data_IF_904486865676
#
_entry.id   IF_904486865676
#
_cell.length_a   1.000
_cell.length_b   1.000
_cell.length_c   1.000
_cell.angle_alpha   90.00
_cell.angle_beta   90.00
_cell.angle_gamma   90.00
#
_symmetry.space_group_name_H-M   'P 1'
#
loop_
_entity.id
_entity.type
_entity.pdbx_description
1 polymer ?
#
# COMPACT_ATOMS: atom_id res chain seq x y z
N UNK A 1 -7.57 -10.83 -22.16
CA UNK A 1 -7.81 -9.27 -22.35
C UNK A 1 -8.25 -8.40 -21.46
N UNK A 2 -9.58 -8.75 -20.86
CA UNK A 2 -9.81 -7.37 -19.65
C UNK A 2 -8.57 -7.41 -18.44
N UNK A 3 -7.84 -8.58 -17.75
CA UNK A 3 -7.28 -8.64 -16.88
C UNK A 3 -5.98 -7.65 -16.95
N UNK A 4 -5.58 -7.83 -18.36
CA UNK A 4 -4.29 -6.79 -18.90
C UNK A 4 -4.43 -5.65 -19.11
N UNK A 5 -5.64 -4.59 -19.68
CA UNK A 5 -6.31 -3.67 -19.68
C UNK A 5 -6.11 -3.14 -18.80
N UNK A 6 -6.75 -3.52 -17.11
CA UNK A 6 -7.29 -3.19 -15.98
C UNK A 6 -6.05 -2.83 -15.20
N UNK A 7 -4.82 -3.91 -15.56
CA UNK A 7 -3.40 -4.00 -15.21
C UNK A 7 -2.58 -2.38 -15.75
N UNK A 8 -2.68 -2.30 -16.64
CA UNK A 8 -2.29 -1.11 -17.82
C UNK A 8 -3.23 -0.24 -17.46
N UNK A 9 -4.38 0.32 -16.85
CA UNK A 9 -4.69 1.10 -16.86
C UNK A 9 -4.61 1.64 -15.05
N UNK A 10 -4.47 0.93 -14.46
CA UNK A 10 -3.87 1.25 -12.77
C UNK A 10 -2.33 1.80 -13.07
N UNK A 11 -1.40 0.99 -13.78
CA UNK A 11 0.20 1.81 -14.16
C UNK A 11 -0.11 3.10 -14.72
N UNK A 12 -0.96 3.97 -15.87
CA UNK A 12 -1.16 5.24 -16.21
C UNK A 12 -1.86 5.67 -15.06
N UNK A 13 -2.15 5.71 -14.75
CA UNK A 13 -2.93 6.53 -13.08
C UNK A 13 -2.10 6.48 -11.94
N UNK A 14 -1.16 5.56 -12.15
CA UNK A 14 -0.06 5.43 -10.78
C UNK A 14 1.29 6.70 -11.52
N UNK A 15 1.53 6.53 -13.00
CA UNK A 15 1.61 7.60 -13.39
C UNK A 15 1.61 8.96 -13.36
N UNK A 16 0.70 9.13 -13.79
CA UNK A 16 -0.48 10.33 -14.24
C UNK A 16 -0.35 11.27 -12.25
N UNK A 17 -0.72 10.34 -11.32
CA UNK A 17 -0.10 11.01 -10.14
C UNK A 17 1.34 11.28 -9.84
N UNK A 18 2.15 10.44 -10.45
CA UNK A 18 3.45 10.79 -10.00
C UNK A 18 4.21 11.51 -10.80
N UNK A 19 3.57 11.72 -12.04
CA UNK A 19 4.08 13.10 -12.73
C UNK A 19 3.62 15.25 -11.76
N UNK A 20 3.04 14.37 -11.14
CA UNK A 20 2.48 15.94 -10.31
C UNK A 20 3.50 15.85 -8.68
N UNK A 21 3.92 14.50 -8.90
CA UNK A 21 5.33 14.76 -7.58
C UNK A 21 6.13 15.36 -8.01
N UNK A 22 8.02 15.52 -7.57
CA UNK A 22 8.94 16.36 -7.76
C UNK A 22 10.13 15.24 -7.71
N UNK A 23 11.11 16.07 -7.88
CA UNK A 23 12.50 15.10 -7.90
C UNK A 23 12.53 14.12 -8.21
N UNK A 24 13.10 12.59 -8.20
CA UNK A 24 13.72 11.78 -8.47
C UNK A 24 12.37 10.82 -8.32
N UNK A 25 10.81 10.63 -7.80
CA UNK A 25 9.67 10.32 -8.22
C UNK A 25 9.64 10.75 -9.90
N UNK A 26 9.27 12.42 -9.82
CA UNK A 26 8.63 12.65 -10.97
C UNK A 26 9.76 11.99 -12.19
N UNK A 27 10.95 11.97 -12.03
CA UNK A 27 12.26 11.67 -13.29
C UNK A 27 11.48 10.05 -13.59
N UNK A 28 11.11 9.43 -12.11
CA UNK A 28 11.23 7.95 -12.52
C UNK A 28 9.77 7.84 -13.87
N UNK A 29 8.58 8.76 -13.51
CA UNK A 29 7.59 8.69 -13.62
C UNK A 29 7.59 9.15 -15.58
N UNK A 30 8.18 10.13 -15.04
CA UNK A 30 8.72 10.62 -16.51
C UNK A 30 9.35 9.86 -17.56
N UNK A 31 10.23 9.20 -16.93
CA UNK A 31 10.55 7.76 -17.96
C UNK A 31 10.01 6.72 -17.82
N UNK A 32 9.23 6.84 -17.33
CA UNK A 32 7.91 5.01 -17.47
C UNK A 32 6.84 5.70 -18.32
N UNK A 33 6.47 6.59 -18.09
CA UNK A 33 5.19 7.57 -19.09
C UNK A 33 5.79 7.67 -20.45
N UNK A 34 7.27 7.94 -20.94
CA UNK A 34 7.75 8.79 -21.64
C UNK A 34 7.65 7.28 -22.84
N UNK A 35 7.69 5.67 -22.30
CA UNK A 35 7.91 4.50 -22.61
C UNK A 35 6.49 4.07 -23.09
N UNK A 36 5.26 4.19 -22.14
CA UNK A 36 4.07 3.80 -22.08
C UNK A 36 3.71 4.94 -23.32
N UNK A 37 3.95 6.22 -24.16
CA UNK A 37 3.76 6.90 -24.86
C UNK A 37 4.05 6.17 -26.32
N UNK A 38 4.71 5.43 -26.24
CA UNK A 38 5.94 4.47 -27.99
C UNK A 38 5.54 3.32 -27.61
N UNK A 39 4.25 2.87 -28.79
CA UNK A 39 3.88 1.33 -28.80
C UNK A 39 5.14 0.47 -28.89
N UNK A 40 6.09 1.16 -29.40
CA UNK A 40 7.36 -0.08 -29.50
C UNK A 40 8.30 -0.08 -28.59
N UNK A 41 8.20 0.52 -27.96
CA UNK A 41 8.50 0.61 -26.13
C UNK A 41 8.22 -0.52 -25.37
N UNK A 42 6.66 -0.82 -25.49
CA UNK A 42 6.25 -1.60 -24.29
C UNK A 42 6.53 -3.23 -25.55
N UNK A 43 7.68 -4.16 -24.76
CA UNK A 43 7.88 -5.04 -25.28
C UNK A 43 7.13 -6.28 -24.41
N UNK A 44 6.30 -7.39 -24.91
CA UNK A 44 5.74 -8.92 -25.17
C UNK A 44 6.60 -9.24 -24.02
N UNK A 45 5.83 -9.26 -23.47
CA UNK A 45 6.24 -10.11 -21.97
C UNK A 45 4.96 -10.95 -21.54
N UNK A 46 4.93 -11.98 -20.98
CA UNK A 46 4.16 -12.34 -19.69
C UNK A 46 4.51 -12.33 -18.42
N UNK A 47 5.67 -12.04 -17.72
CA UNK A 47 6.58 -11.74 -16.63
C UNK A 47 7.95 -11.04 -17.02
N UNK A 48 7.79 -9.79 -16.55
CA UNK A 48 6.94 -9.51 -15.50
C UNK A 48 5.80 -8.73 -16.71
N UNK A 49 4.33 -8.08 -15.62
CA UNK A 49 3.37 -7.65 -16.60
C UNK A 49 3.97 -6.38 -17.11
N UNK A 50 4.47 -5.68 -17.17
CA UNK A 50 5.36 -4.64 -17.88
C UNK A 50 6.56 -4.33 -18.22
N UNK A 51 7.06 -4.51 -19.35
CA UNK A 51 8.18 -4.45 -20.03
C UNK A 51 8.17 -3.25 -20.74
N UNK A 52 9.07 -1.76 -20.66
CA UNK A 52 8.84 -0.71 -21.15
C UNK A 52 10.63 -0.08 -21.08
N UNK A 53 10.78 -0.19 -22.23
CA UNK A 53 11.99 0.24 -22.74
C UNK A 53 12.32 2.07 -22.74
N UNK A 54 13.00 2.59 -22.03
CA UNK A 54 12.77 4.47 -22.17
C UNK A 54 13.13 4.91 -23.24
N UNK A 55 12.50 5.68 -23.76
CA UNK A 55 13.68 6.63 -25.11
C UNK A 55 14.56 7.21 -24.90
N UNK A 56 14.79 7.41 -23.35
CA UNK A 56 15.99 8.63 -23.05
C UNK A 56 16.91 7.96 -22.39
N UNK A 57 18.04 7.88 -23.39
CA UNK A 57 19.59 7.36 -22.32
C UNK A 57 19.86 8.08 -21.02
N UNK A 58 20.32 7.36 -20.02
CA UNK A 58 20.91 7.77 -19.27
C UNK A 58 22.55 6.98 -18.89
N UNK A 59 23.17 8.04 -18.96
CA UNK A 59 24.95 7.38 -18.88
C UNK A 59 25.04 6.71 -20.13
N UNK A 60 24.82 7.17 -21.17
CA UNK A 60 24.80 6.47 -22.91
C UNK A 60 24.01 4.75 -22.65
N UNK A 61 23.46 4.45 -21.72
CA UNK A 61 22.16 3.27 -22.05
C UNK A 61 21.02 3.88 -21.65
N UNK A 62 20.42 3.37 -22.22
CA UNK A 62 17.98 3.20 -22.29
C UNK A 62 18.36 2.56 -21.53
N UNK A 63 17.16 2.49 -20.37
CA UNK A 63 16.91 1.69 -19.11
C UNK A 63 15.49 1.13 -19.54
N UNK A 64 15.61 -0.14 -19.32
CA UNK A 64 14.42 -1.08 -19.35
C UNK A 64 13.72 -1.63 -18.12
N UNK A 65 12.78 -1.13 -17.74
CA UNK A 65 11.98 -1.28 -16.67
C UNK A 65 11.17 -2.48 -16.83
N UNK A 66 11.11 -3.39 -15.96
CA UNK A 66 10.14 -4.92 -15.45
C UNK A 66 9.28 -4.16 -14.52
N UNK A 67 7.98 -3.99 -14.67
CA UNK A 67 6.98 -3.86 -13.00
C UNK A 67 6.19 -5.19 -13.60
N UNK A 68 6.19 -5.82 -12.43
CA UNK A 68 5.29 -6.44 -11.64
C UNK A 68 4.16 -6.01 -11.08
N UNK A 69 2.89 -5.96 -11.32
CA UNK A 69 1.78 -5.62 -10.48
C UNK A 69 0.84 -6.79 -10.10
N UNK A 70 0.65 -6.32 -8.43
CA UNK A 70 -0.29 -6.53 -7.80
C UNK A 70 -1.10 -6.24 -6.88
N UNK A 71 -2.02 -6.81 -6.52
CA UNK A 71 -3.48 -6.18 -5.59
C UNK A 71 -2.92 -6.48 -3.93
N UNK A 72 -3.02 -5.45 -3.38
CA UNK A 72 -3.29 -5.88 -2.07
C UNK A 72 -4.41 -5.16 -1.35
N UNK A 73 -4.83 -6.08 -0.36
CA UNK A 73 -6.20 -5.36 0.05
C UNK A 73 -6.33 -5.91 1.87
N UNK A 74 -7.22 -4.91 2.47
CA UNK A 74 -7.35 -5.52 3.93
C UNK A 74 -8.25 -7.20 4.24
N UNK A 75 -8.82 -7.10 2.17
CA UNK A 75 -9.77 -8.53 2.74
C UNK A 75 -8.98 -9.54 2.35
N UNK A 76 -9.11 -10.09 3.13
CA UNK A 76 -8.59 -11.66 3.51
C UNK A 76 -9.14 -12.69 2.78
N UNK A 77 -9.02 -13.46 1.67
CA UNK A 77 -9.39 -14.55 1.37
C UNK A 77 -9.09 -15.85 2.37
N UNK A 78 -9.69 -17.03 2.69
CA UNK A 78 -9.01 -18.17 3.13
C UNK A 78 -8.18 -18.81 2.22
N UNK A 79 -7.90 -18.75 0.84
CA UNK A 79 -7.39 -19.20 0.06
C UNK A 79 -5.70 -18.81 0.53
N UNK A 80 -5.70 -17.20 1.02
CA UNK A 80 -4.09 -16.47 1.05
C UNK A 80 -3.67 -17.19 2.11
N UNK A 81 -4.56 -17.92 3.54
CA UNK A 81 -3.87 -18.37 4.24
C UNK A 81 -3.91 -20.05 4.31
N UNK A 82 -4.80 -20.68 4.23
CA UNK A 82 -4.79 -22.01 4.02
C UNK A 82 -5.02 -22.43 2.10
N UNK A 83 -3.69 -23.43 1.89
CA UNK A 83 -4.24 -23.95 1.08
C UNK A 83 -5.99 -24.43 0.65
N UNK A 84 -6.36 -24.31 -0.11
CA UNK A 84 -7.68 -25.07 -0.82
C UNK A 84 -8.82 -24.68 -0.07
N UNK A 85 -9.03 -24.00 0.19
CA UNK A 85 -10.42 -22.80 0.56
C UNK A 85 -10.78 -21.86 -0.33
N UNK A 86 -11.82 -21.70 -1.09
CA UNK A 86 -12.16 -20.62 -1.88
C UNK A 86 -12.85 -19.59 -0.98
N UNK A 87 -13.43 -19.37 0.24
CA UNK A 87 -14.30 -18.55 0.88
C UNK A 87 -13.91 -17.26 0.88
N UNK A 88 -14.31 -16.64 0.57
CA UNK A 88 -13.60 -14.88 0.72
C UNK A 88 -14.06 -14.76 2.46
N UNK A 89 -12.94 -15.06 2.77
CA UNK A 89 -13.70 -14.52 4.45
C UNK A 89 -12.92 -12.99 4.74
N UNK A 90 -14.12 -12.08 5.03
CA UNK A 90 -14.01 -10.89 5.74
C UNK A 90 -13.37 -11.09 6.89
N UNK A 91 -12.20 -11.27 7.54
CA UNK A 91 -12.10 -11.16 8.57
C UNK A 91 -12.58 -10.75 9.73
N UNK A 92 -13.35 -11.35 10.58
CA UNK A 92 -14.51 -11.12 11.55
C UNK A 92 -13.66 -10.16 12.42
N UNK A 93 -14.07 -9.37 12.46
CA UNK A 93 -13.29 -8.00 13.11
C UNK A 93 -14.11 -8.20 14.21
N UNK A 94 -13.53 -9.03 15.34
CA UNK A 94 -14.17 -8.39 16.96
C UNK A 94 -14.43 -7.11 17.32
N UNK A 95 -15.47 -6.51 16.25
CA UNK A 95 -15.79 -4.93 16.27
C UNK A 95 -15.64 -4.37 17.56
N UNK A 96 -16.21 -5.50 18.89
CA UNK A 96 -16.01 -5.39 20.48
C UNK A 96 -15.53 -6.21 20.87
N UNK A 97 -15.13 -6.73 21.59
CA UNK A 97 -14.30 -7.70 22.74
C UNK A 97 -15.60 -8.00 23.63
N UNK A 98 -16.19 -9.28 23.44
CA UNK A 98 -17.74 -9.14 24.14
C UNK A 98 -17.28 -8.82 26.20
N UNK A 99 -16.25 -9.29 26.64
CA UNK A 99 -16.43 -8.82 27.59
C UNK A 99 -16.43 -6.90 27.92
N UNK A 100 -16.22 -6.10 27.18
CA UNK A 100 -16.06 -4.83 26.65
C UNK A 100 -17.71 -4.52 26.88
N UNK A 101 -18.35 -5.33 26.26
CA UNK A 101 -19.87 -5.35 25.89
C UNK A 101 -20.64 -5.56 27.16
N UNK A 102 -20.35 -6.94 27.81
CA UNK A 102 -20.84 -7.45 29.02
C UNK A 102 -20.62 -6.24 29.99
N UNK A 103 -19.69 -5.73 30.12
CA UNK A 103 -19.33 -5.01 31.36
C UNK A 103 -19.86 -3.84 30.88
N UNK A 104 -20.24 -3.19 30.04
CA UNK A 104 -21.33 -1.86 29.58
C UNK A 104 -22.69 -2.24 30.22
N UNK A 105 -22.96 -3.39 29.40
CA UNK A 105 -24.67 -4.18 29.58
C UNK A 105 -24.94 -4.23 31.50
N UNK A 106 -23.79 -4.83 32.30
CA UNK A 106 -23.66 -5.31 33.12
C UNK A 106 -23.79 -3.92 34.60
N UNK A 107 -23.51 -2.86 33.60
CA UNK A 107 -23.28 -1.75 34.63
C UNK A 107 -24.28 -0.58 34.57
N UNK A 108 -25.12 -0.83 33.02
CA UNK A 108 -26.16 0.18 32.89
C UNK A 108 -27.82 -0.49 32.81
N UNK A 109 -27.41 -1.71 32.80
CA UNK A 109 -28.77 -2.58 32.15
C UNK A 109 -29.68 -2.36 33.29
N UNK A 110 -29.49 -2.19 34.90
CA UNK A 110 -30.44 -2.17 35.72
C UNK A 110 -31.31 -0.93 36.19
N UNK A 111 -30.27 0.27 35.61
CA UNK A 111 -30.38 1.81 35.79
C UNK A 111 -31.60 1.99 35.04
N UNK A 112 -31.31 1.82 33.80
CA UNK A 112 -31.65 2.26 32.28
C UNK A 112 -32.89 1.33 32.51
N UNK A 113 -33.17 0.41 33.18
CA UNK A 113 -34.54 -0.60 32.82
C UNK A 113 -35.53 0.22 34.63
N UNK A 114 -34.46 0.60 35.26
CA UNK A 114 -35.58 0.98 36.33
C UNK A 114 -35.71 2.30 36.83
N UNK A 115 -34.96 3.44 36.19
CA UNK A 115 -35.16 4.70 36.38
C UNK A 115 -35.23 5.38 35.00
N UNK A 116 -36.38 6.45 35.14
CA UNK A 116 -36.81 7.24 33.94
C UNK A 116 -35.36 8.23 33.79
N UNK A 117 -34.61 8.02 34.34
CA UNK A 117 -33.28 9.49 34.22
C UNK A 117 -32.35 8.42 33.85
N UNK A 118 -31.72 9.21 33.22
CA UNK A 118 -30.31 9.12 32.42
C UNK A 118 -29.12 8.38 33.58
N UNK A 119 -28.26 7.29 33.62
CA UNK A 119 -27.82 7.49 34.69
C UNK A 119 -26.85 7.63 33.89
N UNK A 120 -26.04 8.15 35.09
CA UNK A 120 -24.73 8.76 35.24
C UNK A 120 -23.46 8.05 34.73
N UNK A 121 -23.02 8.57 33.38
CA UNK A 121 -21.54 8.08 32.91
C UNK A 121 -21.98 6.95 31.82
N UNK A 122 -23.50 7.02 31.13
CA UNK A 122 -24.22 6.24 30.50
C UNK A 122 -23.39 6.86 29.05
N UNK A 123 -23.40 8.35 28.68
CA UNK A 123 -22.72 8.85 27.89
C UNK A 123 -21.41 8.38 27.68
N UNK A 124 -20.18 8.77 28.36
CA UNK A 124 -19.17 8.19 28.64
C UNK A 124 -18.92 7.27 28.39
N UNK A 125 -18.99 5.51 29.01
CA UNK A 125 -19.29 4.69 28.60
C UNK A 125 -19.99 4.42 27.00
N UNK A 126 -21.00 4.73 26.55
CA UNK A 126 -21.01 4.57 25.16
C UNK A 126 -19.75 5.07 24.30
N UNK A 127 -19.53 6.07 24.60
CA UNK A 127 -18.38 6.79 23.91
C UNK A 127 -17.13 5.80 24.22
N UNK A 128 -16.58 5.39 25.34
CA UNK A 128 -15.24 4.92 25.58
C UNK A 128 -15.83 3.35 24.47
N UNK A 129 -17.11 2.60 24.25
CA UNK A 129 -17.56 1.76 23.94
C UNK A 129 -17.14 1.65 21.93
N UNK A 130 -17.61 2.71 21.71
CA UNK A 130 -17.25 3.01 20.27
C UNK A 130 -15.81 3.41 20.08
N UNK A 131 -15.38 4.39 20.49
CA UNK A 131 -13.57 4.25 21.04
C UNK A 131 -12.87 3.23 20.30
N UNK A 132 -13.72 2.31 21.07
CA UNK A 132 -12.67 1.19 21.35
C UNK A 132 -13.17 0.12 19.95
N UNK A 133 -14.41 0.09 19.20
CA UNK A 133 -14.91 -0.63 18.24
C UNK A 133 -14.00 -0.07 17.32
N UNK A 134 -13.92 1.63 16.92
CA UNK A 134 -12.96 2.18 15.64
C UNK A 134 -11.81 1.74 16.22
N UNK A 135 -11.04 1.98 17.02
CA UNK A 135 -9.88 1.38 17.42
C UNK A 135 -9.55 0.13 16.79
N UNK A 136 -10.56 -1.18 17.18
CA UNK A 136 -10.38 -2.72 16.84
C UNK A 136 -10.53 -2.72 15.29
N UNK A 137 -11.56 -2.58 14.64
CA UNK A 137 -11.84 -2.18 13.17
C UNK A 137 -10.25 -1.52 12.43
N UNK A 138 -9.63 -0.45 12.99
CA UNK A 138 -8.41 0.19 12.21
C UNK A 138 -7.47 -0.73 12.67
N UNK A 139 -7.01 -1.23 13.42
CA UNK A 139 -6.05 -2.28 13.99
C UNK A 139 -6.15 -4.00 13.35
N UNK A 140 -7.47 -3.91 13.10
CA UNK A 140 -7.33 -5.41 12.36
C UNK A 140 -7.44 -4.98 10.66
N UNK A 141 -7.80 -3.66 9.97
CA UNK A 141 -7.53 -3.36 8.93
C UNK A 141 -6.11 -3.58 8.57
N UNK A 142 -5.29 -3.10 9.59
CA UNK A 142 -3.85 -2.64 9.42
C UNK A 142 -3.22 -3.89 9.02
N UNK A 143 -3.90 -5.25 10.17
CA UNK A 143 -3.15 -6.21 10.35
C UNK A 143 -3.28 -7.53 8.95
N UNK A 144 -4.80 -7.48 8.66
CA UNK A 144 -4.99 -7.76 7.22
C UNK A 144 -4.36 -7.24 6.32
N UNK A 145 -4.25 -6.38 6.12
CA UNK A 145 -3.43 -5.44 4.87
C UNK A 145 -1.50 -5.90 5.07
N UNK A 146 -1.42 -6.04 6.21
CA UNK A 146 0.33 -6.46 6.42
C UNK A 146 0.04 -7.87 5.65
N UNK A 147 -0.83 -8.70 6.39
CA UNK A 147 -0.83 -10.12 5.79
C UNK A 147 -1.29 -10.69 4.38
N UNK A 148 -2.21 -9.67 3.84
CA UNK A 148 -2.04 -9.56 2.58
C UNK A 148 -1.08 -9.30 1.84
N UNK A 149 -0.21 -8.12 2.36
CA UNK A 149 0.83 -7.89 1.66
C UNK A 149 2.30 -8.54 1.61
N UNK A 150 2.44 -8.97 2.53
CA UNK A 150 3.56 -9.90 2.73
C UNK A 150 3.24 -11.40 1.89
N UNK A 151 1.95 -11.61 1.96
CA UNK A 151 1.52 -13.43 0.90
C UNK A 151 1.78 -12.85 -0.32
N UNK A 152 1.05 -11.68 -0.89
CA UNK A 152 1.54 -11.52 -1.87
C UNK A 152 2.96 -10.92 -2.05
N UNK A 153 4.03 -10.22 -1.79
CA UNK A 153 5.00 -10.16 -1.79
C UNK A 153 5.97 -11.11 -2.29
N UNK A 154 5.57 -12.49 -1.58
CA UNK A 154 7.14 -13.55 -0.65
C UNK A 154 6.40 -14.20 -2.22
N UNK A 155 5.34 -14.37 -2.83
CA UNK A 155 4.50 -14.87 -3.88
C UNK A 155 5.77 -14.21 -5.19
N UNK A 156 5.94 -13.03 -4.97
CA UNK A 156 6.35 -12.32 -6.50
C UNK A 156 8.02 -12.56 -6.15
N UNK A 157 8.16 -12.36 -5.01
CA UNK A 157 9.77 -12.55 -4.59
C UNK A 157 10.23 -13.66 -4.52
N UNK A 158 9.65 -14.38 -4.89
CA UNK A 158 9.96 -16.22 -5.42
C UNK A 158 10.31 -16.40 -6.92
N UNK A 159 9.80 -15.29 -7.53
CA UNK A 159 9.53 -15.26 -9.11
C UNK A 159 10.60 -14.77 -9.38
N UNK A 160 11.08 -13.62 -8.58
CA UNK A 160 11.74 -12.27 -9.06
C UNK A 160 13.22 -12.62 -10.06
N UNK A 161 13.88 -13.93 -9.98
CA UNK A 161 14.81 -14.46 -11.06
C UNK A 161 14.51 -14.88 -12.24
N UNK A 162 13.45 -15.21 -12.61
CA UNK A 162 12.20 -15.23 -13.57
C UNK A 162 12.08 -13.97 -14.50
N UNK A 163 11.72 -13.11 -13.58
CA UNK A 163 11.63 -11.44 -14.31
C UNK A 163 13.13 -11.09 -14.72
N UNK A 164 14.16 -11.40 -13.80
CA UNK A 164 15.70 -10.53 -14.72
C UNK A 164 15.71 -11.47 -15.62
N UNK A 165 15.39 -12.68 -15.66
CA UNK A 165 16.19 -13.66 -17.08
C UNK A 165 15.39 -12.94 -18.29
N UNK A 166 13.84 -12.86 -18.16
CA UNK A 166 13.72 -12.59 -18.97
C UNK A 166 13.89 -11.17 -19.80
N UNK A 167 14.14 -10.13 -18.77
CA UNK A 167 14.54 -8.84 -18.92
C UNK A 167 16.14 -9.15 -19.59
N UNK A 168 16.69 -10.07 -18.97
CA UNK A 168 18.01 -10.31 -19.78
C UNK A 168 18.04 -10.58 -20.76
N UNK A 169 17.52 -11.22 -21.35
CA UNK A 169 16.60 -12.09 -22.85
C UNK A 169 16.53 -10.37 -23.74
N UNK A 170 15.31 -9.29 -23.25
CA UNK A 170 15.10 -8.68 -23.94
C UNK A 170 16.47 -7.85 -24.28
N UNK A 171 16.73 -7.15 -23.20
CA UNK A 171 18.10 -6.40 -22.70
C UNK A 171 19.38 -6.70 -24.27
N UNK A 172 19.39 -8.12 -24.24
CA UNK A 172 20.66 -7.82 -24.59
C UNK A 172 21.91 -7.74 -24.09
N UNK A 173 22.19 -7.24 -23.19
CA UNK A 173 23.10 -6.64 -22.57
C UNK A 173 23.31 -5.03 -23.12
N UNK A 174 22.05 -4.34 -24.00
CA UNK A 174 22.63 -2.66 -24.07
C UNK A 174 21.90 -2.17 -23.29
N UNK A 175 21.00 -2.69 -22.08
CA UNK A 175 19.98 -1.42 -21.73
C UNK A 175 20.39 -1.62 -20.19
N UNK A 176 19.91 -0.79 -19.28
CA UNK A 176 20.36 -0.42 -17.83
C UNK A 176 19.00 -1.62 -17.55
N UNK A 177 18.83 -2.33 -17.01
CA UNK A 177 17.56 -2.96 -16.57
C UNK A 177 17.00 -2.72 -14.83
N UNK A 178 15.93 -2.28 -14.65
CA UNK A 178 15.63 -2.32 -13.81
C UNK A 178 13.96 -2.91 -13.28
N UNK A 179 14.01 -3.70 -12.26
CA UNK A 179 13.17 -4.37 -12.11
C UNK A 179 12.50 -4.05 -10.92
N UNK A 180 11.35 -3.63 -10.79
CA UNK A 180 10.34 -3.27 -9.58
C UNK A 180 8.99 -4.04 -9.58
N UNK A 181 8.05 -3.14 -8.20
CA UNK A 181 6.89 -3.96 -7.87
C UNK A 181 5.81 -2.64 -8.22
N UNK A 182 5.06 -2.68 -8.81
CA UNK A 182 3.78 -1.57 -8.78
C UNK A 182 2.47 -2.15 -7.75
N UNK A 183 2.47 -1.96 -6.63
CA UNK A 183 1.86 -2.57 -5.50
C UNK A 183 0.77 -1.51 -5.59
N UNK A 184 -0.87 -1.97 -6.13
CA UNK A 184 -1.80 -1.37 -6.10
C UNK A 184 -2.50 -1.44 -4.62
N UNK A 185 -3.04 -0.79 -3.63
CA UNK A 185 -3.47 -0.89 -2.49
C UNK A 185 -5.04 -0.26 -2.53
N UNK A 186 -5.88 -1.27 -2.24
CA UNK A 186 -6.95 -1.49 -2.06
C UNK A 186 -7.82 -1.41 -0.48
N UNK A 187 -7.08 -0.73 0.33
CA UNK A 187 -7.17 -0.84 1.50
C UNK A 187 -8.03 0.80 1.80
N UNK A 188 -8.89 1.10 2.46
CA UNK A 188 -9.09 2.20 3.21
C UNK A 188 -8.44 2.52 4.90
N UNK A 189 -7.32 3.33 5.09
CA UNK A 189 -6.51 3.16 6.15
C UNK A 189 -7.39 4.87 6.93
N UNK A 190 -8.37 5.20 6.09
CA UNK A 190 -9.36 6.16 7.04
C UNK A 190 -8.61 6.97 7.85
N UNK A 191 -8.60 7.16 8.86
CA UNK A 191 -8.37 7.38 10.74
C UNK A 191 -7.54 6.62 11.02
N UNK A 192 -6.86 5.89 10.38
CA UNK A 192 -5.98 5.16 11.09
C UNK A 192 -4.81 5.83 12.24
N UNK A 193 -5.31 5.29 13.47
CA UNK A 193 -4.19 5.52 14.94
C UNK A 193 -3.58 4.47 14.81
N UNK A 194 -2.29 4.45 14.32
CA UNK A 194 -0.99 3.33 15.21
C UNK A 194 -0.54 3.80 16.33
N UNK A 195 -0.81 3.01 17.51
CA UNK A 195 0.33 3.05 18.50
C UNK A 195 1.50 2.39 18.22
N UNK A 196 2.41 2.54 17.95
CA UNK A 196 4.03 2.45 18.23
C UNK A 196 4.47 2.73 19.16
N UNK A 197 5.50 1.95 19.77
CA UNK A 197 6.26 2.43 21.47
C UNK A 197 5.11 3.33 22.02
N UNK A 198 4.04 3.27 22.29
CA UNK A 198 2.75 3.91 22.86
C UNK A 198 2.61 5.23 22.44
N UNK A 199 2.79 5.93 21.56
CA UNK A 199 2.89 7.14 20.42
C UNK A 199 1.75 6.56 19.71
N UNK A 200 0.66 7.44 19.35
CA UNK A 200 -0.59 7.33 18.44
C UNK A 200 0.20 7.89 16.90
N UNK A 201 0.43 7.55 16.33
CA UNK A 201 0.60 7.98 14.71
C UNK A 201 -0.88 8.23 13.92
N UNK A 202 -1.67 9.40 14.03
CA UNK A 202 -2.37 9.71 13.38
C UNK A 202 -2.08 9.70 11.88
N UNK A 203 -2.87 8.87 11.03
CA UNK A 203 -2.39 8.83 9.22
C UNK A 203 -3.34 9.62 9.13
N UNK A 204 -3.70 10.46 8.20
CA UNK A 204 -4.23 11.13 7.11
C UNK A 204 -4.85 10.33 6.19
N UNK A 205 -6.51 10.49 6.41
CA UNK A 205 -7.07 10.02 5.20
C UNK A 205 -6.50 9.88 3.80
N UNK A 206 -6.22 8.81 2.96
CA UNK A 206 -6.12 8.29 1.83
C UNK A 206 -4.36 8.48 1.78
N UNK A 207 -3.93 8.51 3.23
CA UNK A 207 -2.32 8.22 2.81
C UNK A 207 -1.98 7.21 3.24
N UNK A 208 -0.96 6.08 2.37
CA UNK A 208 -0.17 4.98 2.27
C UNK A 208 0.37 5.15 3.81
N UNK A 209 0.04 4.25 5.24
CA UNK A 209 0.66 3.77 6.20
C UNK A 209 2.26 3.40 5.84
N UNK A 210 3.20 3.93 5.76
CA UNK A 210 4.10 3.38 6.18
C UNK A 210 4.59 3.34 7.45
N UNK A 211 4.60 2.36 8.37
CA UNK A 211 4.68 1.81 9.45
C UNK A 211 5.85 0.87 9.47
N UNK A 212 6.29 1.01 10.53
CA UNK A 212 8.04 0.69 11.18
C UNK A 212 7.83 -1.09 10.76
N UNK A 213 6.69 -1.94 10.40
CA UNK A 213 7.06 -3.14 10.69
C UNK A 213 7.02 -3.25 9.48
N UNK A 214 5.91 -2.65 8.30
CA UNK A 214 6.41 -2.68 6.71
C UNK A 214 7.77 -2.38 6.18
N UNK A 215 7.77 -1.20 6.77
CA UNK A 215 9.44 -0.51 6.62
C UNK A 215 10.59 -1.84 6.77
N UNK A 216 10.25 -2.33 7.82
CA UNK A 216 11.37 -3.32 8.33
C UNK A 216 11.34 -4.68 7.62
N UNK A 217 9.54 -5.55 7.46
CA UNK A 217 9.83 -6.44 6.71
C UNK A 217 10.65 -6.12 4.93
N UNK A 218 10.30 -4.85 4.19
CA UNK A 218 10.58 -4.74 3.15
C UNK A 218 12.02 -4.71 3.14
N UNK A 219 12.72 -3.65 4.14
CA UNK A 219 14.20 -4.01 4.27
C UNK A 219 15.30 -5.62 4.31
N UNK A 220 14.20 -6.37 5.35
CA UNK A 220 14.74 -7.43 5.38
C UNK A 220 14.65 -8.46 4.22
N UNK A 221 13.46 -8.47 3.54
CA UNK A 221 12.86 -9.32 2.74
C UNK A 221 13.44 -9.02 1.40
N UNK A 222 13.34 -7.62 0.57
CA UNK A 222 14.15 -7.06 -0.86
C UNK A 222 15.23 -7.03 -0.99
N UNK A 223 15.67 -8.23 -1.91
CA UNK A 223 17.21 -7.91 -2.15
C UNK A 223 17.00 -6.51 -3.13
N UNK A 224 18.29 -5.77 -2.52
CA UNK A 224 17.65 -4.31 -3.73
C UNK A 224 19.26 -4.19 -5.27
N UNK A 225 19.48 -4.99 -4.71
CA UNK A 225 20.13 -5.65 -6.26
C UNK A 225 19.18 -6.81 -7.52
N UNK A 226 18.10 -7.20 -6.68
CA UNK A 226 16.86 -7.53 -7.50
C UNK A 226 16.15 -6.77 -8.02
N UNK A 227 15.71 -6.30 -6.71
CA UNK A 227 13.95 -5.33 -6.80
C UNK A 227 14.74 -4.36 -6.56
N UNK A 228 14.69 -2.80 -8.01
CA UNK A 228 15.08 -1.99 -7.47
C UNK A 228 14.15 -0.68 -6.91
N UNK A 229 13.04 -0.94 -7.21
CA UNK A 229 12.03 0.09 -6.98
C UNK A 229 10.98 -0.55 -6.49
N UNK A 230 9.73 0.17 -5.31
CA UNK A 230 8.44 -0.35 -5.12
C UNK A 230 7.70 1.07 -5.51
N UNK A 231 6.61 0.78 -5.97
CA UNK A 231 5.50 2.12 -6.34
C UNK A 231 4.57 1.67 -5.44
N UNK A 232 3.88 1.64 -4.53
CA UNK A 232 2.65 1.93 -3.63
C UNK A 232 1.48 2.60 -4.48
N UNK A 233 0.59 2.64 -5.05
CA UNK A 233 -0.69 3.20 -5.10
C UNK A 233 -2.19 3.24 -4.78
N UNK A 234 -2.23 3.84 -4.03
CA UNK A 234 -3.74 4.14 -3.27
C UNK A 234 -4.78 4.12 -4.48
N UNK A 235 -5.58 2.77 -4.94
CA UNK A 235 -6.37 3.33 -5.69
C UNK A 235 -7.87 3.50 -5.75
N UNK A 236 -8.66 2.88 -4.02
CA UNK A 236 -9.57 3.71 -3.79
C UNK A 236 -9.31 4.35 -1.94
N UNK A 237 -9.79 4.81 -1.61
CA UNK A 237 -10.06 5.82 -0.46
C UNK A 237 -12.16 6.39 -0.71
N UNK A 238 -12.39 5.85 0.61
CA UNK A 238 -13.93 6.50 1.08
C UNK A 238 -14.16 7.75 0.75
N UNK A 239 -12.93 8.85 1.34
CA UNK A 239 -13.40 9.74 0.57
C UNK A 239 -12.70 10.40 -0.63
N UNK A 240 -13.94 10.28 -1.72
CA UNK A 240 -13.87 10.54 -3.17
C UNK A 240 -12.73 11.31 -3.44
N UNK A 241 -11.96 10.38 -4.52
CA UNK A 241 -10.84 11.35 -4.86
C UNK A 241 -9.50 11.45 -4.49
N UNK A 242 -9.60 11.06 -3.11
CA UNK A 242 -7.71 10.96 -2.56
C UNK A 242 -6.98 9.91 -3.55
N UNK A 243 -6.06 9.77 -4.32
CA UNK A 243 -5.78 8.92 -5.06
C UNK A 243 -4.10 9.37 -4.49
N UNK A 244 -3.30 8.30 -3.65
CA UNK A 244 -1.94 8.64 -4.01
C UNK A 244 -0.68 7.61 -4.11
N UNK A 245 0.38 7.92 -4.61
CA UNK A 245 1.20 7.11 -5.42
C UNK A 245 2.61 7.55 -4.73
N UNK A 246 3.17 6.43 -4.26
CA UNK A 246 4.39 6.77 -3.58
C UNK A 246 5.77 5.69 -4.31
N UNK A 247 6.56 6.55 -5.12
CA UNK A 247 7.59 5.41 -5.25
C UNK A 247 9.26 5.85 -4.26
N UNK A 248 9.47 4.47 -3.95
CA UNK A 248 10.62 4.45 -3.21
C UNK A 248 12.02 3.46 -3.61
N UNK A 249 13.09 3.57 -4.00
CA UNK A 249 13.87 2.81 -4.21
C UNK A 249 14.32 2.06 -3.64
N UNK A 250 14.31 0.93 -3.48
CA UNK A 250 14.34 -0.20 -2.18
C UNK A 250 16.13 -0.39 -1.96
N UNK A 251 17.31 0.23 -2.61
CA UNK A 251 18.34 0.60 -1.71
C UNK A 251 18.52 2.11 -0.86
N UNK A 252 18.32 1.54 0.68
CA UNK A 252 18.60 2.67 1.83
C UNK A 252 16.59 3.22 1.39
N UNK A 253 16.03 1.85 1.57
CA UNK A 253 14.75 2.28 1.59
C UNK A 253 13.91 2.77 2.84
N UNK A 254 14.59 2.49 3.96
CA UNK A 254 13.54 3.72 5.31
C UNK A 254 14.39 5.25 4.95
N UNK A 255 15.50 5.54 4.37
CA UNK A 255 16.43 6.71 4.28
C UNK A 255 15.40 7.43 3.32
N UNK A 256 15.44 6.75 2.22
CA UNK A 256 14.54 7.33 1.05
C UNK A 256 13.16 7.77 0.96
N UNK A 257 12.34 7.00 2.02
CA UNK A 257 10.95 7.05 2.76
C UNK A 257 10.89 8.64 3.73
N UNK A 258 12.02 8.83 4.48
CA UNK A 258 11.84 9.52 5.54
C UNK A 258 12.21 10.83 4.99
N UNK A 259 13.28 11.08 3.59
CA UNK A 259 13.49 12.11 3.16
C UNK A 259 12.00 12.57 1.84
N UNK A 260 11.59 11.92 1.74
CA UNK A 260 9.72 11.98 1.04
C UNK A 260 9.38 12.44 1.93
N UNK A 261 9.06 12.18 3.05
CA UNK A 261 8.10 12.51 4.38
C UNK A 261 8.22 13.75 5.21
N UNK A 262 9.72 14.34 5.23
CA UNK A 262 9.91 15.47 5.71
C UNK A 262 10.04 16.37 4.56
N UNK A 263 10.23 15.92 3.48
CA UNK A 263 9.67 17.38 2.18
C UNK A 263 8.42 17.71 1.95
N UNK A 264 7.34 16.49 2.15
CA UNK A 264 5.97 16.60 2.61
C UNK A 264 5.80 17.71 3.79
N UNK A 265 6.10 17.53 5.13
CA UNK A 265 5.60 18.14 6.23
C UNK A 265 6.41 19.65 6.04
N UNK A 266 7.40 20.21 5.50
CA UNK A 266 7.93 21.24 5.12
C UNK A 266 7.19 22.05 4.53
N UNK A 267 6.44 21.31 3.38
CA UNK A 267 5.55 22.35 2.33
C UNK A 267 4.10 22.49 3.41
N UNK A 268 3.48 21.79 4.07
CA UNK A 268 2.91 22.02 4.73
C UNK A 268 2.51 23.39 5.49
N UNK A 269 3.82 23.34 5.92
CA UNK A 269 4.14 24.36 6.87
C UNK A 269 4.00 25.62 6.31
N UNK A 270 4.96 25.74 5.23
CA UNK A 270 5.31 26.89 4.13
C UNK A 270 4.13 27.30 3.42
N UNK A 271 2.78 26.55 3.35
CA UNK A 271 1.21 26.78 2.91
C UNK A 271 0.52 27.53 3.92
N UNK A 272 0.71 27.52 5.43
CA UNK A 272 -0.04 28.04 6.21
C UNK A 272 0.31 28.92 7.01
N UNK A 273 1.45 29.41 5.96
CA UNK A 273 1.91 30.95 6.53
C UNK A 273 1.89 31.75 5.31
#
# INVERSE_FOLDING_TARGET
MEKKSKELDCLRQAVTLGLRKRGKTKEFFKAVEAGLKDKESILDGERPDFIILTPQEQNGKRTLFGIEHFRVDHLVTQKQYKKGNDSKQVASIGIVEQKNVNAFYDRYHEEVMTSPEIPDGLFDGMAKLLESMVNNIQRATYRNFMESFIYSMEKHLSNVNDYLRELNKKSTGKYNIQMGFLVEVHSDFGHLYLSHDGKTEKAKNGLMPFFEELVQWIEENCDARKVNFIVFYLSETLEKGIHEVVYVPTKNFRANLQRQRQKSRRRQRIRKK
#
